data_IF_346146092196
#
_entry.id   IF_346146092196
#
_cell.length_a   1.000
_cell.length_b   1.000
_cell.length_c   1.000
_cell.angle_alpha   90.00
_cell.angle_beta   90.00
_cell.angle_gamma   90.00
#
_symmetry.space_group_name_H-M   'P 1'
#
loop_
_entity.id
_entity.type
_entity.pdbx_description
1 polymer ?
#
# COMPACT_ATOMS: atom_id res chain seq x y z
N UNK A 1 8.41 -4.31 15.45
CA UNK A 1 7.43 -3.89 15.52
C UNK A 1 6.67 -3.80 14.49
N UNK A 2 5.56 -4.62 14.12
CA UNK A 2 4.53 -4.38 12.67
C UNK A 2 4.29 -2.53 13.16
N UNK A 3 3.75 -1.90 12.35
CA UNK A 3 2.95 -0.72 11.99
C UNK A 3 2.01 -0.17 11.24
N UNK A 4 1.12 0.01 11.81
CA UNK A 4 -0.26 0.22 11.00
C UNK A 4 -0.52 1.44 9.90
N UNK A 5 1.13 1.78 9.23
CA UNK A 5 1.18 2.67 8.14
C UNK A 5 2.43 2.88 7.47
N UNK A 6 2.42 3.37 6.79
CA UNK A 6 3.74 3.74 5.69
C UNK A 6 3.98 4.94 5.39
N UNK A 7 5.29 5.94 5.33
CA UNK A 7 5.06 6.93 4.65
C UNK A 7 5.73 6.80 3.51
N UNK A 8 5.53 8.32 2.80
CA UNK A 8 6.15 8.69 1.43
C UNK A 8 7.80 7.76 1.55
N UNK A 9 8.33 7.39 0.37
CA UNK A 9 9.34 7.19 0.29
C UNK A 9 10.00 5.63 0.90
N UNK A 10 8.72 5.04 1.49
CA UNK A 10 8.61 3.24 2.45
C UNK A 10 8.78 3.05 1.26
N UNK A 11 9.53 1.62 1.08
CA UNK A 11 8.82 0.89 0.47
C UNK A 11 8.53 -0.58 1.02
N UNK A 12 7.70 -1.40 0.51
CA UNK A 12 7.51 -2.87 1.31
C UNK A 12 7.94 -3.16 -0.36
N UNK A 13 8.94 -4.50 0.79
CA UNK A 13 9.33 -5.88 -0.11
C UNK A 13 8.08 -6.91 0.12
N UNK A 14 8.42 -7.95 -0.49
CA UNK A 14 7.44 -9.19 -0.18
C UNK A 14 7.88 -9.62 1.19
N UNK A 15 6.25 -10.03 1.82
CA UNK A 15 6.04 -10.21 3.07
C UNK A 15 6.39 -9.75 3.98
N UNK A 16 6.72 -7.86 3.43
CA UNK A 16 6.61 -6.92 4.48
C UNK A 16 4.87 -6.77 4.90
N UNK A 17 4.20 -6.32 6.20
CA UNK A 17 3.05 -5.86 5.99
C UNK A 17 2.61 -4.51 7.38
N UNK A 18 1.68 -4.14 6.74
CA UNK A 18 1.09 -3.68 7.58
C UNK A 18 0.27 -3.98 8.52
N UNK A 19 -0.61 -3.97 9.81
CA UNK A 19 -1.08 -4.37 10.76
C UNK A 19 -2.09 -3.37 11.73
N UNK A 20 -3.42 -3.49 11.67
CA UNK A 20 -4.11 -3.01 12.47
C UNK A 20 -3.99 -2.31 13.62
N UNK A 21 -4.25 -1.65 14.37
CA UNK A 21 -3.67 -1.31 15.61
C UNK A 21 -4.46 -2.71 16.62
N UNK A 22 -5.96 -2.76 16.16
CA UNK A 22 -6.50 -3.93 16.84
C UNK A 22 -6.18 -5.06 16.43
N UNK A 23 -5.55 -5.07 15.51
CA UNK A 23 -4.62 -6.73 15.25
C UNK A 23 -5.58 -7.49 14.86
N UNK A 24 -7.06 -7.19 13.94
CA UNK A 24 -7.75 -7.41 12.97
C UNK A 24 -7.47 -7.46 11.91
N UNK A 25 -6.94 -6.83 11.06
CA UNK A 25 -6.14 -6.37 9.69
C UNK A 25 -5.27 -6.28 9.57
N UNK A 26 -4.65 -7.17 8.61
CA UNK A 26 -3.52 -7.12 7.82
C UNK A 26 -3.25 -6.84 6.31
N UNK A 27 -2.42 -5.75 5.98
CA UNK A 27 -1.72 -5.46 4.80
C UNK A 27 -0.64 -6.04 4.45
N UNK A 28 -0.69 -7.08 3.10
CA UNK A 28 0.54 -7.50 3.61
C UNK A 28 1.22 -7.63 1.39
N UNK A 29 2.21 -7.20 1.32
CA UNK A 29 2.94 -7.63 -0.08
C UNK A 29 3.58 -8.98 0.05
N UNK A 30 2.52 -9.88 -0.70
CA UNK A 30 2.87 -11.50 -0.55
C UNK A 30 3.90 -11.60 -1.52
N UNK A 31 4.55 -13.42 -1.23
CA UNK A 31 5.36 -13.78 -2.23
C UNK A 31 5.58 -13.88 -3.87
N UNK A 32 3.83 -13.78 -4.01
CA UNK A 32 3.67 -14.08 -5.36
C UNK A 32 3.22 -12.70 -6.08
N UNK A 33 3.22 -11.33 -5.32
CA UNK A 33 3.50 -10.35 -5.80
C UNK A 33 2.02 -9.56 -6.01
N UNK A 34 1.23 -9.76 -5.08
CA UNK A 34 -0.20 -9.52 -5.00
C UNK A 34 0.36 -8.49 -3.50
N UNK A 35 -0.70 -7.14 -3.48
CA UNK A 35 -0.20 -6.77 -2.69
C UNK A 35 -2.36 -6.68 -1.80
N UNK A 36 -2.24 -7.35 -0.65
CA UNK A 36 -3.71 -7.91 0.14
C UNK A 36 -3.70 -7.75 1.18
N UNK A 37 -5.54 -6.89 1.18
CA UNK A 37 -5.77 -6.69 2.41
C UNK A 37 -6.74 -7.54 3.04
N UNK A 38 -6.29 -8.65 4.42
CA UNK A 38 -7.10 -9.59 5.06
C UNK A 38 -7.89 -8.77 6.03
N UNK A 39 -8.99 -9.15 6.69
CA UNK A 39 -10.14 -8.91 7.58
C UNK A 39 -10.51 -10.11 8.29
N UNK A 40 -10.16 -10.78 9.34
CA UNK A 40 -10.87 -11.46 9.82
C UNK A 40 -10.17 -13.16 8.80
N UNK A 41 -9.80 -13.17 8.20
CA UNK A 41 -9.20 -14.31 7.47
C UNK A 41 -9.87 -14.38 6.15
N UNK A 42 -10.55 -13.33 5.77
CA UNK A 42 -10.55 -13.20 4.49
C UNK A 42 -10.09 -12.39 3.76
N UNK A 43 -10.38 -12.32 2.53
CA UNK A 43 -9.81 -11.14 1.18
C UNK A 43 -10.74 -9.76 1.16
N UNK A 44 -9.87 -8.90 1.67
CA UNK A 44 -10.95 -7.43 2.26
C UNK A 44 -11.05 -6.99 0.47
N UNK A 45 -9.52 -6.54 0.11
CA UNK A 45 -9.18 -5.84 -0.83
C UNK A 45 -8.02 -6.62 -1.32
N UNK A 46 -7.76 -6.50 -3.06
CA UNK A 46 -6.35 -6.90 -3.45
C UNK A 46 -5.64 -6.02 -5.01
N UNK A 47 -4.52 -5.89 -4.99
CA UNK A 47 -4.17 -5.55 -5.92
C UNK A 47 -4.08 -6.04 -7.49
N UNK A 48 -4.83 -7.14 -7.32
CA UNK A 48 -4.52 -7.90 -8.61
C UNK A 48 -3.56 -8.39 -9.37
N UNK A 49 -2.35 -8.41 -9.06
CA UNK A 49 -1.15 -8.31 -8.88
C UNK A 49 -0.36 -9.26 -9.62
N UNK A 50 -0.89 -11.32 -8.76
CA UNK A 50 -0.38 -11.97 -8.56
C UNK A 50 0.44 -12.38 -10.16
N UNK A 51 1.55 -12.96 -9.76
CA UNK A 51 2.21 -13.98 -10.91
C UNK A 51 2.55 -12.64 -12.31
N UNK A 52 2.48 -10.95 -11.83
CA UNK A 52 2.84 -10.06 -12.95
C UNK A 52 4.37 -9.34 -12.47
N UNK A 53 5.02 -10.28 -11.83
CA UNK A 53 6.69 -10.27 -11.68
C UNK A 53 6.84 -9.55 -10.49
N UNK A 54 5.91 -8.63 -9.93
CA UNK A 54 5.90 -7.15 -8.20
C UNK A 54 7.04 -7.59 -8.07
N UNK A 55 7.77 -6.64 -7.67
CA UNK A 55 9.08 -6.84 -6.80
C UNK A 55 8.89 -5.93 -5.28
N UNK A 56 7.97 -5.05 -5.38
CA UNK A 56 8.02 -3.61 -4.91
C UNK A 56 7.07 -2.77 -4.62
N UNK A 57 6.03 -2.68 -3.32
CA UNK A 57 4.62 -1.07 -3.39
C UNK A 57 5.63 -0.19 -2.79
N UNK A 58 5.91 1.24 -3.47
CA UNK A 58 6.09 2.37 -2.68
C UNK A 58 4.95 3.26 -2.78
N UNK A 59 4.90 4.35 -1.23
CA UNK A 59 4.39 5.47 -1.87
C UNK A 59 5.72 6.49 -2.19
N UNK A 60 5.30 6.58 -3.89
CA UNK A 60 6.23 8.07 -4.03
C UNK A 60 5.83 9.25 -3.80
N UNK A 61 7.20 10.12 -3.85
CA UNK A 61 7.15 11.14 -3.40
C UNK A 61 6.13 12.31 -4.13
N UNK A 62 5.60 11.46 -5.04
CA UNK A 62 4.28 12.36 -5.88
C UNK A 62 2.95 12.30 -5.20
N UNK A 63 2.93 11.76 -4.72
CA UNK A 63 1.67 10.89 -3.52
C UNK A 63 0.89 9.38 -4.17
N UNK A 64 1.61 9.12 -5.50
CA UNK A 64 1.27 8.15 -6.01
C UNK A 64 1.73 6.34 -4.92
N UNK A 65 0.78 5.74 -4.99
CA UNK A 65 1.31 4.27 -4.29
C UNK A 65 1.05 3.31 -5.34
N UNK A 66 2.49 3.25 -5.67
CA UNK A 66 2.43 2.15 -7.08
C UNK A 66 3.00 0.92 -6.50
N UNK A 67 2.64 -0.50 -7.93
CA UNK A 67 3.51 -1.82 -7.38
C UNK A 67 4.82 -1.59 -8.38
N UNK A 68 5.54 -2.18 -8.69
CA UNK A 68 7.27 -1.88 -9.64
C UNK A 68 7.12 -3.80 -9.85
N UNK A 69 7.52 -3.99 -10.85
CA UNK A 69 8.15 -5.18 -11.11
C UNK A 69 9.44 -4.76 -11.24
N UNK A 70 10.72 -5.95 -11.17
CA UNK A 70 11.97 -6.25 -11.53
C UNK A 70 12.64 -5.03 -12.69
N UNK A 71 12.15 -4.59 -13.48
CA UNK A 71 12.51 -3.98 -14.39
C UNK A 71 12.01 -2.61 -14.17
N UNK A 72 11.34 -1.97 -12.98
CA UNK A 72 11.02 -0.77 -12.80
C UNK A 72 9.36 -0.63 -13.71
N UNK A 73 9.17 -1.32 -14.39
CA UNK A 73 7.89 -1.11 -14.68
C UNK A 73 6.29 -0.95 -13.69
N UNK A 74 5.83 -0.10 -14.29
CA UNK A 74 4.57 0.27 -13.21
C UNK A 74 3.64 -0.49 -13.68
N UNK A 75 2.93 -1.73 -12.50
CA UNK A 75 1.99 -2.92 -12.71
C UNK A 75 0.31 -2.24 -12.08
N UNK A 76 0.57 -1.60 -10.85
CA UNK A 76 -0.99 -0.98 -10.63
C UNK A 76 -0.25 0.34 -9.58
N UNK A 77 -1.12 1.24 -9.74
CA UNK A 77 -1.17 2.31 -9.13
C UNK A 77 -2.72 2.66 -8.58
N UNK A 78 -2.75 3.79 -7.00
CA UNK A 78 -3.57 4.45 -6.92
C UNK A 78 -3.77 5.70 -7.65
N UNK A 79 -2.95 5.30 -9.06
CA UNK A 79 -3.73 7.02 -9.42
C UNK A 79 -3.73 7.76 -8.75
N UNK A 80 -2.86 8.09 -7.86
CA UNK A 80 -3.49 9.72 -6.90
C UNK A 80 -2.28 10.70 -6.88
N UNK A 81 -1.56 10.70 -7.88
CA UNK A 81 0.31 11.41 -7.98
C UNK A 81 -0.33 12.65 -8.54
N UNK A 82 0.49 13.88 -8.18
CA UNK A 82 0.46 15.05 -8.86
C UNK A 82 2.01 15.61 -8.50
N UNK A 83 1.51 16.30 -9.53
CA UNK A 83 3.08 17.32 -10.06
C UNK A 83 3.90 18.31 -9.27
N UNK A 84 3.14 18.20 -7.99
CA UNK A 84 3.88 19.19 -6.46
C UNK A 84 4.25 18.47 -5.94
N UNK A 85 5.66 17.83 -5.88
CA UNK A 85 6.61 17.03 -5.02
C UNK A 85 6.67 17.75 -3.58
N UNK A 86 6.29 18.46 -2.78
CA UNK A 86 6.48 19.03 -1.97
C UNK A 86 5.40 18.69 -0.96
N UNK A 87 4.77 17.14 -1.13
CA UNK A 87 3.77 16.73 -0.20
C UNK A 87 3.81 15.47 0.67
N UNK A 88 4.00 15.24 2.08
CA UNK A 88 4.47 14.56 2.59
C UNK A 88 2.85 13.39 2.57
N UNK A 89 2.68 11.81 2.51
CA UNK A 89 1.49 11.46 2.32
C UNK A 89 2.26 10.41 3.89
N UNK A 90 1.39 9.84 3.65
CA UNK A 90 1.42 8.03 4.47
C UNK A 90 -0.29 7.47 4.08
N UNK A 91 0.05 6.24 3.72
CA UNK A 91 -0.69 5.40 3.69
C UNK A 91 -1.16 4.40 5.02
N UNK A 92 -2.17 4.39 5.75
CA UNK A 92 -2.97 3.89 6.89
C UNK A 92 -3.59 2.75 6.78
N UNK A 93 -3.43 1.66 7.20
CA UNK A 93 -4.41 0.59 7.61
C UNK A 93 -5.29 0.77 8.83
N UNK A 94 -6.54 0.83 8.74
CA UNK A 94 -7.30 1.45 9.98
C UNK A 94 -7.53 0.41 10.80
N UNK A 95 -8.33 0.34 11.59
CA UNK A 95 -8.93 -0.52 12.87
C UNK A 95 -9.92 -0.52 12.12
N UNK A 96 -10.87 -0.47 10.84
CA UNK A 96 -12.40 -0.62 10.46
C UNK A 96 -11.84 -1.02 8.92
N UNK A 97 -10.67 -1.80 8.82
CA UNK A 97 -10.76 -2.85 7.63
C UNK A 97 -10.42 -1.97 6.47
N UNK A 98 -9.83 -0.74 6.29
CA UNK A 98 -9.67 0.07 5.26
C UNK A 98 -8.22 0.61 5.23
N UNK A 99 -7.59 0.69 3.88
CA UNK A 99 -6.98 0.73 3.72
C UNK A 99 -7.02 2.56 3.14
N UNK A 100 -6.37 3.64 3.90
CA UNK A 100 -6.54 4.85 3.42
C UNK A 100 -5.12 5.78 3.09
N UNK A 101 -4.91 6.43 1.87
CA UNK A 101 -3.75 7.06 1.84
C UNK A 101 -4.37 8.81 1.92
N UNK A 102 -3.33 9.09 3.01
CA UNK A 102 -3.66 10.76 3.41
C UNK A 102 -3.03 11.17 2.90
N UNK A 103 -3.28 12.88 2.46
CA UNK A 103 -2.36 13.81 1.89
C UNK A 103 -2.45 14.53 2.84
N UNK A 104 -1.32 15.16 3.75
CA UNK A 104 -1.81 15.92 5.01
C UNK A 104 -2.98 15.26 5.60
N UNK A 105 -4.14 15.93 5.23
CA UNK A 105 -5.26 15.61 6.53
C UNK A 105 -6.52 15.37 5.75
N UNK A 106 -5.87 14.87 4.76
CA UNK A 106 -7.10 14.99 3.45
C UNK A 106 -6.69 13.24 2.99
N UNK A 107 -7.88 12.20 3.22
CA UNK A 107 -7.91 11.08 2.86
C UNK A 107 -8.26 10.82 1.02
N UNK A 108 -7.17 10.67 0.37
CA UNK A 108 -7.35 10.95 -1.28
C UNK A 108 -7.36 9.68 -1.98
N UNK A 109 -7.47 8.46 -1.51
CA UNK A 109 -8.00 7.04 -1.94
C UNK A 109 -8.00 5.93 -0.79
N UNK A 110 -8.94 5.11 -1.42
CA UNK A 110 -9.00 4.09 -0.10
C UNK A 110 -9.28 3.34 -0.97
N UNK A 111 -8.92 1.64 -0.55
CA UNK A 111 -9.13 0.48 -1.25
C UNK A 111 -10.65 -0.21 -1.36
#
# INVERSE_FOLDING_TARGET
MSKNYMSTERILLKEDYLLSNNGQFKAIFQTDGNFVLYGWGRVVWASNTVNKDAQRLILQQDGNLVIYTKQDHPIWASNTGRCNNTQRGHLTLTDKGTLELYRDREVIWTS
#
